data_IF_095234374611
#
_entry.id   IF_095234374611
#
_cell.length_a   1.000
_cell.length_b   1.000
_cell.length_c   1.000
_cell.angle_alpha   90.00
_cell.angle_beta   90.00
_cell.angle_gamma   90.00
#
_symmetry.space_group_name_H-M   'P 1'
#
loop_
_entity.id
_entity.type
_entity.pdbx_description
1 polymer ?
#
# COMPACT_ATOMS: atom_id res chain seq x y z
N UNK A 1 -15.09 -4.11 16.79
CA UNK A 1 -16.07 -3.02 16.57
C UNK A 1 -15.74 -1.52 16.13
N UNK A 2 -14.13 -1.08 17.08
CA UNK A 2 -13.66 -0.19 16.82
C UNK A 2 -12.61 0.12 15.30
N UNK A 3 -12.02 -1.24 14.96
CA UNK A 3 -11.41 -0.90 13.89
C UNK A 3 -12.23 -0.01 12.54
N UNK A 4 -13.28 -0.13 12.32
CA UNK A 4 -14.37 0.39 11.41
C UNK A 4 -14.08 2.37 11.75
N UNK A 5 -14.56 2.61 13.04
CA UNK A 5 -14.38 4.09 13.41
C UNK A 5 -12.50 4.66 13.39
N UNK A 6 -12.11 4.29 13.05
CA UNK A 6 -10.34 4.25 12.76
C UNK A 6 -10.14 5.66 11.61
N UNK A 7 -9.80 6.66 11.81
CA UNK A 7 -9.50 7.80 10.75
C UNK A 7 -9.05 6.99 9.68
N UNK A 8 -9.48 7.45 8.44
CA UNK A 8 -8.72 6.17 6.91
C UNK A 8 -7.17 7.09 6.89
N UNK A 9 -7.09 8.49 7.16
CA UNK A 9 -5.57 8.96 6.95
C UNK A 9 -4.63 8.16 8.20
N UNK A 10 -5.20 7.78 9.32
CA UNK A 10 -4.40 6.78 10.23
C UNK A 10 -4.11 5.46 10.33
N UNK A 11 -5.43 5.04 8.98
CA UNK A 11 -4.78 3.60 8.71
C UNK A 11 -4.17 3.46 7.33
N UNK A 12 -3.70 4.38 6.88
CA UNK A 12 -3.08 4.60 5.30
C UNK A 12 -1.65 5.10 6.51
N UNK A 13 -1.26 5.68 7.45
CA UNK A 13 -0.07 6.20 8.09
C UNK A 13 0.76 4.59 8.52
N UNK A 14 -0.67 3.92 9.16
CA UNK A 14 0.15 2.49 9.66
C UNK A 14 0.69 1.65 8.09
N UNK A 15 -0.54 1.32 7.36
CA UNK A 15 0.13 0.55 5.83
C UNK A 15 1.54 1.10 5.47
N UNK A 16 1.52 2.60 5.20
CA UNK A 16 3.07 2.78 4.41
C UNK A 16 3.96 2.34 4.86
N UNK A 17 4.06 2.74 6.06
CA UNK A 17 4.58 1.30 7.35
C UNK A 17 5.61 -0.20 6.98
N UNK A 18 3.48 -0.81 7.31
CA UNK A 18 4.15 -2.17 6.86
C UNK A 18 4.32 -2.49 5.75
N UNK A 19 3.92 -1.86 4.33
CA UNK A 19 4.24 -2.26 3.19
C UNK A 19 5.49 -1.86 3.07
N UNK A 20 6.06 -0.93 3.45
CA UNK A 20 7.22 -0.48 3.19
C UNK A 20 8.59 -1.30 4.19
N UNK A 21 8.25 -1.70 4.98
CA UNK A 21 9.08 -2.75 5.87
C UNK A 21 9.08 -4.32 4.63
N UNK A 22 7.30 -4.63 4.70
CA UNK A 22 7.35 -5.58 3.58
C UNK A 22 8.36 -5.72 2.74
N UNK A 23 8.85 -4.73 1.75
CA UNK A 23 9.13 -4.64 0.35
C UNK A 23 10.86 -4.41 0.64
N UNK A 24 11.18 -3.81 1.74
CA UNK A 24 12.72 -4.07 2.19
C UNK A 24 12.92 -5.14 2.33
N UNK A 25 12.06 -6.33 3.41
CA UNK A 25 12.40 -7.23 3.66
C UNK A 25 12.70 -8.39 2.22
N UNK A 26 11.89 -8.36 1.75
CA UNK A 26 12.03 -8.76 -0.13
C UNK A 26 13.06 -8.41 -0.49
N UNK A 27 13.29 -7.11 -0.78
CA UNK A 27 14.31 -6.47 -1.65
C UNK A 27 15.62 -6.94 -1.32
N UNK A 28 15.99 -6.97 -0.08
CA UNK A 28 17.34 -7.30 1.25
C UNK A 28 17.30 -8.84 0.69
N UNK A 29 16.66 -9.49 0.76
CA UNK A 29 16.44 -11.41 0.24
C UNK A 29 17.01 -11.76 -0.77
N UNK A 30 16.99 -10.40 -2.06
CA UNK A 30 17.45 -10.54 -3.41
C UNK A 30 19.30 -10.64 -3.21
N UNK A 31 19.78 -10.58 -1.96
CA UNK A 31 21.25 -10.56 -2.04
C UNK A 31 22.24 -9.55 -3.03
N UNK A 32 21.54 -8.46 -3.09
CA UNK A 32 21.98 -7.36 -4.18
C UNK A 32 22.61 -6.30 -2.56
N UNK A 33 23.68 -6.18 -3.05
CA UNK A 33 24.72 -5.38 -1.47
C UNK A 33 24.74 -3.91 -2.05
N UNK A 34 24.70 -3.47 -3.02
CA UNK A 34 25.07 -2.13 -3.34
C UNK A 34 23.43 -1.28 -3.02
N UNK A 35 23.57 -0.68 -1.43
CA UNK A 35 22.75 0.07 -0.99
C UNK A 35 21.76 1.22 -2.30
N UNK A 36 22.38 1.82 -2.72
CA UNK A 36 21.43 2.77 -3.81
C UNK A 36 20.72 1.85 -4.85
N UNK A 37 21.67 1.15 -5.00
CA UNK A 37 20.51 0.14 -5.87
C UNK A 37 19.22 -0.47 -5.02
N UNK A 38 19.61 -1.02 -3.77
CA UNK A 38 18.30 -1.01 -2.85
C UNK A 38 17.45 0.13 -2.80
N UNK A 39 18.19 1.00 -2.21
CA UNK A 39 17.35 2.07 -2.11
C UNK A 39 16.51 2.55 -3.27
N UNK A 40 17.17 2.90 -4.35
CA UNK A 40 16.16 2.78 -5.84
C UNK A 40 14.95 1.64 -6.20
N UNK A 41 15.33 0.52 -5.93
CA UNK A 41 14.28 -0.98 -6.36
C UNK A 41 13.00 -0.16 -5.01
N UNK A 42 13.17 0.14 -3.59
CA UNK A 42 12.60 -0.25 -2.74
C UNK A 42 11.64 1.14 -3.20
N UNK A 43 12.12 2.25 -3.47
CA UNK A 43 11.27 3.58 -3.84
C UNK A 43 10.52 3.75 -5.24
N UNK A 44 10.92 2.46 -5.99
CA UNK A 44 9.99 2.42 -6.97
C UNK A 44 8.69 1.82 -6.63
N UNK A 45 8.73 0.78 -5.93
CA UNK A 45 7.80 -0.22 -4.97
C UNK A 45 6.68 0.86 -4.27
N UNK A 46 7.17 1.65 -3.35
CA UNK A 46 6.44 2.58 -2.96
C UNK A 46 6.28 3.42 -3.06
N UNK A 47 6.25 4.14 -4.36
CA UNK A 47 5.64 5.40 -4.71
C UNK A 47 4.20 5.42 -4.67
N UNK A 48 3.74 6.58 -4.81
CA UNK A 48 2.31 6.69 -5.51
C UNK A 48 1.91 5.96 -6.33
N UNK A 49 2.59 6.35 -7.58
CA UNK A 49 2.35 5.72 -8.51
C UNK A 49 2.52 4.35 -8.70
N UNK A 50 3.45 3.31 -7.75
CA UNK A 50 3.23 2.08 -8.21
C UNK A 50 2.25 1.56 -7.62
N UNK A 51 2.09 2.08 -6.32
CA UNK A 51 1.10 1.65 -5.22
C UNK A 51 -0.61 1.89 -6.00
N UNK A 52 -0.72 3.22 -6.63
CA UNK A 52 -1.97 3.34 -7.44
C UNK A 52 -2.21 1.94 -8.49
N UNK A 53 -1.41 2.00 -9.27
CA UNK A 53 -1.32 0.84 -10.31
C UNK A 53 -1.86 -0.21 -9.55
N UNK A 54 -1.08 -0.32 -8.52
CA UNK A 54 -1.20 -2.18 -7.74
C UNK A 54 -3.18 -2.11 -7.27
N UNK A 55 -3.22 -0.93 -6.36
CA UNK A 55 -4.64 -0.83 -6.14
C UNK A 55 -5.80 -1.12 -7.39
N UNK A 56 -5.35 -0.40 -8.53
CA UNK A 56 -5.97 -0.86 -9.88
C UNK A 56 -6.07 -2.22 -10.40
N UNK A 57 -5.25 -3.10 -9.65
CA UNK A 57 -5.18 -3.97 -10.32
C UNK A 57 -6.19 -5.50 -9.48
N UNK A 58 -6.10 -4.96 -7.95
CA UNK A 58 -6.23 -5.67 -6.88
C UNK A 58 -7.77 -6.09 -6.29
N UNK A 59 -8.22 -4.19 -6.78
CA UNK A 59 -9.51 -3.86 -5.59
C UNK A 59 -10.49 -4.56 -5.99
N UNK A 60 -10.82 -5.93 -7.12
CA UNK A 60 -11.64 -6.29 -7.52
C UNK A 60 -11.84 -7.50 -6.63
N UNK A 61 -10.95 -7.37 -5.98
CA UNK A 61 -10.31 -9.11 -4.82
C UNK A 61 -10.91 -8.49 -3.61
N UNK A 62 -11.02 -7.58 -3.72
CA UNK A 62 -11.00 -7.08 -2.23
C UNK A 62 -13.12 -7.57 -1.80
N UNK A 63 -12.80 -7.35 -0.25
CA UNK A 63 -13.85 -7.70 0.20
C UNK A 63 -14.68 -6.55 0.72
N UNK A 64 -16.38 -6.84 0.88
CA UNK A 64 -16.91 -5.59 0.94
C UNK A 64 -16.60 -4.32 2.17
N UNK A 65 -15.54 -5.03 3.07
CA UNK A 65 -15.43 -3.92 4.55
C UNK A 65 -13.76 -3.55 3.64
N UNK A 66 -12.61 -4.06 2.70
CA UNK A 66 -11.89 -3.83 2.60
C UNK A 66 -12.12 -2.58 1.11
N UNK A 67 -13.04 -2.96 0.54
CA UNK A 67 -13.53 -1.97 -0.49
C UNK A 67 -14.18 -0.76 0.56
N UNK A 68 -14.86 -0.67 1.60
CA UNK A 68 -15.27 0.50 2.15
C UNK A 68 -13.90 1.41 2.92
N UNK A 69 -12.81 0.80 3.21
CA UNK A 69 -12.03 1.46 3.80
C UNK A 69 -11.44 2.10 2.56
N UNK A 70 -10.80 1.51 1.74
CA UNK A 70 -10.54 2.29 0.26
C UNK A 70 -11.22 3.39 -0.13
N UNK A 71 -12.60 3.03 -0.19
CA UNK A 71 -13.27 3.88 -0.81
C UNK A 71 -13.00 5.48 0.40
N UNK A 72 -13.32 4.61 1.07
CA UNK A 72 -12.84 5.76 2.55
C UNK A 72 -12.13 7.25 2.53
N UNK A 73 -10.67 6.38 2.52
CA UNK A 73 -9.51 6.98 2.24
C UNK A 73 -9.18 7.86 1.68
N UNK A 74 -9.66 6.93 -0.09
CA UNK A 74 -9.67 8.00 -1.40
C UNK A 74 -10.55 9.38 -1.88
N UNK A 75 -11.29 9.09 -0.63
CA UNK A 75 -11.79 10.51 -0.51
C UNK A 75 -12.01 11.53 0.56
N UNK A 76 -11.04 11.19 1.63
CA UNK A 76 -10.29 11.78 2.70
C UNK A 76 -10.07 13.26 1.66
N UNK A 77 -9.86 14.44 2.62
CA UNK A 77 -9.38 15.24 2.08
C UNK A 77 -7.82 15.74 2.92
N UNK A 78 -6.73 15.67 1.73
CA UNK A 78 -5.38 15.51 1.97
C UNK A 78 -4.98 16.31 0.99
N UNK A 79 -3.90 17.06 1.50
CA UNK A 79 -2.87 17.71 0.73
C UNK A 79 -2.02 17.22 -0.07
N UNK A 80 -2.60 17.16 -1.01
CA UNK A 80 -1.82 16.61 -2.53
C UNK A 80 -0.17 17.09 -2.08
N UNK A 81 0.93 16.35 -2.44
CA UNK A 81 1.80 16.36 -2.76
C UNK A 81 2.38 16.79 -4.53
N UNK A 82 3.53 17.94 -4.58
CA UNK A 82 3.36 18.40 -6.32
C UNK A 82 4.24 17.45 -6.91
N UNK A 83 4.40 16.23 -6.64
CA UNK A 83 5.28 15.41 -7.26
C UNK A 83 4.23 14.11 -7.26
N UNK A 84 3.14 14.01 -7.46
CA UNK A 84 2.05 12.96 -8.05
C UNK A 84 0.92 13.54 -8.02
N UNK A 85 0.66 13.24 -8.94
CA UNK A 85 -1.15 13.09 -9.56
C UNK A 85 -1.73 12.91 -8.27
N UNK A 86 -3.28 14.24 -8.28
CA UNK A 86 -4.14 13.86 -7.05
C UNK A 86 -4.75 12.60 -7.20
N UNK A 87 -5.23 11.57 -8.22
CA UNK A 87 -5.31 10.46 -8.60
C UNK A 87 -4.75 9.69 -7.80
N UNK A 88 -3.31 9.68 -8.28
CA UNK A 88 -2.18 8.70 -8.04
C UNK A 88 -2.27 8.66 -6.34
N UNK A 89 -2.62 9.90 -5.80
CA UNK A 89 -1.59 10.08 -4.24
C UNK A 89 -2.97 9.54 -3.35
N UNK A 90 -4.34 9.72 -3.97
CA UNK A 90 -5.70 9.39 -3.52
C UNK A 90 -5.73 7.84 -3.71
N UNK A 91 -5.14 7.14 -4.58
CA UNK A 91 -5.00 5.99 -4.48
C UNK A 91 -4.13 5.19 -3.77
N UNK A 92 -2.91 5.81 -3.61
CA UNK A 92 -2.08 5.06 -3.32
C UNK A 92 -2.73 4.95 -1.52
N UNK A 93 -3.16 6.27 -0.80
CA UNK A 93 -3.77 6.19 0.40
C UNK A 93 -4.92 5.63 0.74
N UNK A 94 -5.66 5.11 -0.54
CA UNK A 94 -6.08 4.02 -0.64
C UNK A 94 -5.96 2.38 -0.23
N UNK A 95 -5.01 2.14 -0.92
CA UNK A 95 -4.27 0.80 -0.52
C UNK A 95 -3.33 0.74 0.93
N UNK A 96 -2.96 1.86 1.43
CA UNK A 96 -2.36 1.88 2.37
C UNK A 96 -3.25 1.99 3.21
N UNK A 97 -4.44 2.47 3.60
CA UNK A 97 -5.81 2.45 4.14
C UNK A 97 -6.08 0.80 4.06
N UNK A 98 -6.24 0.00 3.26
CA UNK A 98 -6.72 -1.49 3.53
C UNK A 98 -5.31 -2.21 4.27
N UNK A 99 -4.58 -1.87 4.04
CA UNK A 99 -3.15 -2.71 4.45
C UNK A 99 -3.06 -1.79 6.14
N UNK A 100 -3.12 -1.20 6.36
CA UNK A 100 -3.78 -0.78 8.07
C UNK A 100 -4.73 -1.22 8.54
N UNK A 101 -5.59 -0.93 8.06
CA UNK A 101 -6.91 -2.50 8.21
C UNK A 101 -7.07 -3.51 8.34
N UNK A 102 -6.06 -4.15 7.86
CA UNK A 102 -5.96 -5.10 7.92
C UNK A 102 -4.71 -5.62 8.80
N UNK A 103 -3.91 -4.96 9.14
CA UNK A 103 -2.76 -5.56 10.32
C UNK A 103 -3.34 -4.42 11.15
N UNK A 104 -3.90 -4.00 11.42
CA UNK A 104 -5.01 -3.39 13.35
C UNK A 104 -5.92 -4.03 13.29
N UNK A 105 -6.55 -5.03 12.30
CA UNK A 105 -7.74 -6.35 12.53
C UNK A 105 -6.65 -7.69 12.61
N UNK A 106 -5.59 -7.93 12.84
CA UNK A 106 -4.69 -9.15 12.55
C UNK A 106 -4.83 -9.79 11.60
N UNK A 107 -5.52 -9.67 10.58
CA UNK A 107 -6.28 -10.38 9.00
C UNK A 107 -4.48 -10.95 8.78
N UNK A 108 -3.31 -11.28 9.48
CA UNK A 108 -2.01 -11.78 8.82
C UNK A 108 -2.63 -12.41 7.85
N UNK A 109 -3.15 -13.46 7.55
CA UNK A 109 -2.63 -14.27 6.33
C UNK A 109 -3.01 -13.47 5.09
N UNK A 110 -4.86 -12.91 5.23
CA UNK A 110 -4.95 -11.40 4.20
C UNK A 110 -4.11 -10.28 3.95
N UNK A 111 -3.88 -10.11 4.38
CA UNK A 111 -2.46 -8.85 4.48
C UNK A 111 -0.98 -9.35 3.84
N UNK A 112 -0.83 -10.78 4.20
CA UNK A 112 0.10 -11.35 3.58
C UNK A 112 -0.04 -11.41 1.94
N UNK A 113 -1.69 -12.12 1.87
CA UNK A 113 -1.50 -12.23 0.40
C UNK A 113 -1.56 -10.57 -0.84
N UNK A 114 -2.67 -9.91 -0.19
CA UNK A 114 -2.39 -8.53 -0.41
C UNK A 114 -1.18 -8.30 -0.56
N UNK A 115 0.07 -8.30 -0.09
CA UNK A 115 1.34 -7.57 0.06
C UNK A 115 2.10 -8.28 -1.32
N UNK A 116 1.75 -9.66 -0.90
CA UNK A 116 2.52 -10.77 -2.12
C UNK A 116 2.28 -9.84 -3.82
N UNK A 117 0.31 -9.85 -3.82
CA UNK A 117 0.20 -9.66 -4.95
C UNK A 117 0.70 -7.85 -5.47
N UNK A 118 0.30 -7.33 -4.67
CA UNK A 118 0.91 -6.12 -4.92
C UNK A 118 2.44 -6.24 -5.12
N UNK A 119 3.51 -6.97 -4.34
CA UNK A 119 4.94 -7.10 -4.57
C UNK A 119 4.90 -7.61 -6.33
N UNK A 120 4.25 -8.60 -6.90
CA UNK A 120 4.43 -9.49 -8.32
C UNK A 120 3.89 -8.44 -8.86
N UNK A 121 2.53 -7.35 -9.24
CA UNK A 121 2.53 -7.21 -10.06
C UNK A 121 3.42 -5.52 -10.04
N UNK A 122 4.18 -4.80 -9.14
CA UNK A 122 5.04 -3.55 -9.39
C UNK A 122 6.15 -4.41 -10.00
N UNK A 123 6.52 -5.41 -9.42
CA UNK A 123 7.49 -6.58 -10.11
C UNK A 123 7.93 -6.51 -11.69
N UNK A 124 6.53 -7.26 -12.15
CA UNK A 124 6.25 -6.93 -13.59
C UNK A 124 5.74 -6.06 -14.18
N UNK A 125 6.29 -4.73 -13.54
CA UNK A 125 6.16 -3.49 -14.15
C UNK A 125 6.95 -2.78 -14.14
N UNK A 126 8.13 -3.56 -13.90
CA UNK A 126 9.93 -2.92 -13.39
C UNK A 126 10.53 -3.72 -15.16
#
# INVERSE_FOLDING_TARGET
>A
EECLSADAVMLAYIGDAVYSMYVRERVVQMNITKVQVLHTIVTEFICAKSQAKVLLEIEDTFTEQEQAIARRARNSNVNVPKSSSVQEYRSSTAFEAVLGFLYETRQEERLQDVMKQAFSITLRGM
#
